data_IF_877931125925
#
_entry.id   IF_877931125925
#
_cell.length_a   1.000
_cell.length_b   1.000
_cell.length_c   1.000
_cell.angle_alpha   90.00
_cell.angle_beta   90.00
_cell.angle_gamma   90.00
#
_symmetry.space_group_name_H-M   'P 1'
#
loop_
_entity.id
_entity.type
_entity.pdbx_description
1 polymer ?
#
# COMPACT_ATOMS: atom_id res chain seq x y z
N UNK A 1 -35.72 2.79 12.64
CA UNK A 1 -36.60 3.26 14.05
C UNK A 1 -36.81 2.80 15.31
N UNK A 2 -36.01 1.83 15.81
CA UNK A 2 -36.63 0.91 16.84
C UNK A 2 -35.41 0.44 17.78
N UNK A 3 -34.00 1.38 18.03
CA UNK A 3 -33.13 0.61 18.75
C UNK A 3 -32.94 2.10 19.95
N UNK A 4 -34.01 2.45 20.42
CA UNK A 4 -33.91 3.88 21.68
C UNK A 4 -34.99 3.65 22.86
N UNK A 5 -35.80 2.06 23.26
CA UNK A 5 -36.27 1.97 23.90
C UNK A 5 -36.05 0.92 25.06
N UNK A 6 -35.12 0.92 25.09
CA UNK A 6 -34.65 -0.66 26.30
C UNK A 6 -33.84 -0.17 26.87
N UNK A 7 -33.26 1.12 27.10
CA UNK A 7 -32.43 1.73 28.06
C UNK A 7 -32.82 2.25 29.71
N UNK A 8 -33.80 1.85 30.27
CA UNK A 8 -34.68 2.29 31.34
C UNK A 8 -35.16 1.02 31.69
N UNK A 9 -34.63 0.26 32.63
CA UNK A 9 -35.12 -0.43 33.79
C UNK A 9 -34.03 -1.81 33.81
N UNK A 10 -33.23 -1.33 35.02
CA UNK A 10 -32.40 -1.84 36.19
C UNK A 10 -31.70 -0.58 36.43
N UNK A 11 -31.79 0.31 36.75
CA UNK A 11 -31.21 1.50 37.56
C UNK A 11 -31.49 1.22 39.59
N UNK A 12 -30.84 0.40 39.85
CA UNK A 12 -31.12 -0.17 41.43
C UNK A 12 -29.90 -1.33 41.83
N UNK A 13 -28.81 -0.04 42.46
CA UNK A 13 -27.64 -0.38 43.04
C UNK A 13 -26.36 -1.47 42.47
N UNK A 14 -25.87 -0.56 42.27
CA UNK A 14 -24.21 -1.10 41.84
C UNK A 14 -22.97 -0.06 42.53
N UNK A 15 -22.64 0.11 43.55
CA UNK A 15 -21.67 0.98 43.89
C UNK A 15 -20.43 1.70 42.72
N UNK A 16 -20.54 2.22 42.68
CA UNK A 16 -18.95 2.91 42.04
C UNK A 16 -18.14 2.54 42.95
N UNK A 17 -17.32 2.12 42.79
CA UNK A 17 -16.07 1.80 42.42
C UNK A 17 -15.03 1.03 41.17
N UNK A 18 -15.23 2.04 40.12
CA UNK A 18 -14.83 1.47 38.94
C UNK A 18 -12.99 1.71 39.28
N UNK A 19 -12.35 0.76 39.00
CA UNK A 19 -10.66 0.65 39.18
C UNK A 19 -10.41 0.88 37.94
N UNK A 20 -10.43 1.21 37.05
CA UNK A 20 -9.75 1.88 35.49
C UNK A 20 -8.52 0.88 35.53
N UNK A 21 -8.61 -0.32 36.13
CA UNK A 21 -7.33 -1.28 35.25
C UNK A 21 -7.12 -1.46 33.65
N UNK A 22 -6.29 -1.49 33.16
CA UNK A 22 -6.15 -1.63 31.58
C UNK A 22 -6.69 -2.85 31.59
N UNK A 23 -7.39 -3.39 30.61
CA UNK A 23 -7.28 -5.03 30.13
C UNK A 23 -6.12 -5.50 30.16
N UNK A 24 -5.52 -6.44 31.35
CA UNK A 24 -4.23 -7.25 30.75
C UNK A 24 -4.39 -7.99 29.95
N UNK A 25 -4.21 -8.61 28.56
CA UNK A 25 -4.30 -9.26 27.75
C UNK A 25 -3.36 -10.26 28.21
N UNK A 26 -3.64 -11.33 29.09
CA UNK A 26 -2.79 -12.62 29.02
C UNK A 26 -3.26 -13.54 27.52
N UNK A 27 -1.99 -14.57 27.53
CA UNK A 27 -2.75 -15.19 26.19
C UNK A 27 -3.85 -15.64 26.28
N UNK A 28 -4.23 -15.66 25.00
CA UNK A 28 -6.16 -16.56 24.67
C UNK A 28 -7.24 -15.77 25.24
N UNK A 29 -6.54 -14.79 26.12
CA UNK A 29 -7.86 -14.03 27.33
C UNK A 29 -9.27 -12.98 25.97
N UNK A 30 -8.47 -12.84 24.56
CA UNK A 30 -9.65 -12.64 23.98
C UNK A 30 -10.48 -13.52 23.23
N UNK A 31 -10.20 -14.76 23.28
CA UNK A 31 -10.66 -15.68 22.48
C UNK A 31 -11.33 -16.61 23.59
N UNK A 32 -11.08 -16.63 24.97
CA UNK A 32 -12.36 -16.73 26.22
C UNK A 32 -13.33 -15.99 26.27
N UNK A 33 -12.76 -14.79 25.85
CA UNK A 33 -14.27 -13.50 26.07
C UNK A 33 -15.04 -13.69 24.55
N UNK A 34 -15.06 -14.36 23.32
CA UNK A 34 -15.44 -14.37 22.25
C UNK A 34 -16.63 -15.71 22.82
N UNK A 35 -15.71 -17.06 23.07
CA UNK A 35 -16.41 -17.98 23.52
C UNK A 35 -17.68 -17.91 24.67
N UNK A 36 -17.02 -16.91 25.65
CA UNK A 36 -18.91 -16.49 26.73
C UNK A 36 -19.59 -15.61 25.72
N UNK A 37 -19.36 -14.74 24.83
CA UNK A 37 -19.94 -13.59 24.24
C UNK A 37 -21.07 -14.07 23.62
N UNK A 38 -20.22 -15.55 22.41
CA UNK A 38 -21.11 -16.23 21.65
C UNK A 38 -22.25 -17.70 22.23
N UNK A 39 -21.60 -17.98 23.40
CA UNK A 39 -22.61 -18.86 24.68
C UNK A 39 -23.95 -17.86 24.77
N UNK A 40 -23.51 -16.74 24.91
CA UNK A 40 -24.46 -15.98 25.52
C UNK A 40 -25.26 -15.61 24.31
N UNK A 41 -24.83 -15.34 23.59
CA UNK A 41 -25.46 -14.99 22.27
C UNK A 41 -26.67 -16.03 21.34
N UNK A 42 -26.15 -17.49 21.58
CA UNK A 42 -26.88 -18.39 21.76
C UNK A 42 -28.21 -18.76 22.57
N UNK A 43 -28.33 -18.73 23.97
CA UNK A 43 -28.89 -18.84 25.18
C UNK A 43 -29.80 -17.43 24.62
N UNK A 44 -29.51 -16.57 24.49
CA UNK A 44 -30.59 -15.41 23.93
C UNK A 44 -31.30 -15.63 22.71
N UNK A 45 -31.10 -16.69 22.15
CA UNK A 45 -31.63 -16.70 20.66
C UNK A 45 -31.50 -15.85 19.53
N UNK A 46 -29.93 -15.28 19.95
CA UNK A 46 -29.22 -14.11 19.09
C UNK A 46 -28.64 -14.76 18.08
N UNK A 47 -28.45 -14.07 16.66
CA UNK A 47 -27.73 -14.70 15.48
C UNK A 47 -26.08 -14.34 16.09
N UNK A 48 -25.54 -15.89 15.68
CA UNK A 48 -24.21 -15.88 15.83
C UNK A 48 -23.35 -15.99 14.82
N UNK A 49 -22.34 -15.31 14.56
CA UNK A 49 -21.69 -15.39 13.08
C UNK A 49 -21.07 -17.01 13.47
N UNK A 50 -21.71 -17.50 12.75
CA UNK A 50 -20.84 -18.92 12.40
C UNK A 50 -19.89 -19.62 11.46
N UNK A 51 -19.61 -18.69 10.76
CA UNK A 51 -18.57 -18.07 9.14
C UNK A 51 -17.50 -17.01 9.33
N UNK A 52 -16.53 -17.10 10.07
CA UNK A 52 -16.07 -15.76 10.14
C UNK A 52 -15.65 -15.05 8.96
N UNK A 53 -15.85 -14.12 8.54
CA UNK A 53 -15.36 -13.38 7.00
C UNK A 53 -13.96 -13.28 7.17
N UNK A 54 -13.32 -14.00 5.93
CA UNK A 54 -11.74 -13.57 5.72
C UNK A 54 -11.06 -12.64 6.72
N UNK A 55 -9.72 -12.77 7.17
CA UNK A 55 -9.44 -11.40 7.34
C UNK A 55 -8.83 -10.11 7.04
N UNK A 56 -9.75 -8.92 7.35
CA UNK A 56 -9.37 -8.34 6.05
C UNK A 56 -8.06 -7.90 6.00
N UNK A 57 -8.07 -7.36 4.60
CA UNK A 57 -6.24 -7.22 4.31
C UNK A 57 -5.54 -6.51 5.40
N UNK A 58 -4.51 -6.76 5.29
CA UNK A 58 -3.56 -6.47 6.15
C UNK A 58 -3.21 -4.81 5.71
N UNK A 59 -3.08 -4.02 6.96
CA UNK A 59 -2.96 -2.49 6.50
C UNK A 59 -2.18 -2.19 5.72
N UNK A 60 -0.73 -3.02 5.44
CA UNK A 60 0.19 -2.81 4.63
C UNK A 60 -0.21 -3.46 3.17
N UNK A 61 -0.89 -4.07 3.00
CA UNK A 61 -1.45 -4.54 1.22
C UNK A 61 -2.68 -3.48 1.31
N UNK A 62 -3.45 -3.22 1.83
CA UNK A 62 -4.60 -2.08 1.61
C UNK A 62 -3.97 -0.98 1.45
N UNK A 63 -2.57 -0.36 1.91
CA UNK A 63 -1.86 0.83 1.86
C UNK A 63 -1.11 0.12 0.49
N UNK A 64 -0.42 -0.66 0.05
CA UNK A 64 -0.05 -0.64 -1.39
C UNK A 64 -1.18 -0.51 -2.82
N UNK A 65 -2.24 -1.55 -2.08
CA UNK A 65 -3.49 -0.79 -3.59
C UNK A 65 -3.80 0.44 -3.40
N UNK A 66 -3.48 1.38 -2.07
CA UNK A 66 -3.93 2.67 -2.37
C UNK A 66 -2.94 4.15 -2.32
N UNK A 67 -1.72 3.12 -2.66
CA UNK A 67 -0.62 3.66 -2.57
C UNK A 67 -0.48 3.75 -4.59
N UNK A 68 -1.43 3.71 -4.80
CA UNK A 68 -1.54 4.30 -6.29
C UNK A 68 -1.29 6.22 -6.93
N UNK A 69 -1.07 7.01 -5.86
CA UNK A 69 -0.33 7.86 -5.92
C UNK A 69 1.22 8.18 -5.33
N UNK A 70 2.19 7.03 -5.47
CA UNK A 70 3.65 6.94 -5.54
C UNK A 70 4.58 7.63 -6.28
N UNK A 71 5.66 8.31 -5.91
CA UNK A 71 6.32 8.90 -6.66
C UNK A 71 6.73 8.05 -7.53
N UNK A 72 7.07 6.47 -7.25
CA UNK A 72 7.87 5.58 -7.93
C UNK A 72 6.62 5.52 -9.50
N UNK A 73 5.53 5.14 -8.87
CA UNK A 73 4.64 4.96 -10.19
C UNK A 73 4.36 5.94 -11.51
N UNK A 74 4.21 6.98 -10.61
CA UNK A 74 4.44 8.60 -11.61
C UNK A 74 6.06 8.24 -12.05
N UNK A 75 7.56 7.76 -11.61
CA UNK A 75 8.30 7.62 -12.28
C UNK A 75 8.72 6.56 -13.20
N UNK A 76 7.68 4.83 -13.25
CA UNK A 76 7.80 4.03 -13.86
C UNK A 76 6.76 4.44 -15.39
N UNK A 77 5.78 5.38 -14.49
CA UNK A 77 4.97 5.46 -15.82
C UNK A 77 5.66 6.45 -16.99
N UNK A 78 6.44 7.28 -16.63
CA UNK A 78 7.18 8.36 -17.59
C UNK A 78 8.43 7.74 -18.28
N UNK A 79 9.06 6.59 -17.36
CA UNK A 79 10.06 5.85 -17.72
C UNK A 79 9.24 4.94 -18.97
N UNK A 80 8.50 4.22 -18.65
CA UNK A 80 8.26 2.99 -19.74
C UNK A 80 7.51 4.17 -20.92
N UNK A 81 6.75 5.59 -21.03
CA UNK A 81 6.57 6.38 -22.33
C UNK A 81 8.02 6.60 -22.91
N UNK A 82 9.24 7.29 -22.05
CA UNK A 82 10.37 7.45 -22.75
C UNK A 82 11.30 6.49 -23.46
N UNK A 83 11.14 4.94 -22.55
CA UNK A 83 11.82 4.15 -23.48
C UNK A 83 11.97 4.12 -24.62
N UNK A 84 10.59 3.99 -25.31
CA UNK A 84 10.43 3.56 -27.01
C UNK A 84 10.92 4.92 -27.78
N UNK A 85 11.50 6.18 -27.07
CA UNK A 85 11.73 7.20 -27.94
C UNK A 85 13.48 7.28 -27.76
N UNK A 86 13.43 6.53 -26.93
CA UNK A 86 15.54 7.09 -26.68
C UNK A 86 16.01 5.44 -27.65
N UNK A 87 16.73 6.18 -28.25
CA UNK A 87 18.16 5.24 -28.36
C UNK A 87 19.53 4.99 -28.10
N UNK A 88 19.64 5.95 -26.76
CA UNK A 88 20.60 5.37 -25.87
C UNK A 88 20.02 5.85 -24.81
N UNK A 89 20.73 5.31 -23.22
CA UNK A 89 20.20 5.99 -21.82
C UNK A 89 20.62 7.26 -21.47
N UNK A 90 21.40 7.70 -22.19
CA UNK A 90 21.85 9.31 -22.27
C UNK A 90 20.71 10.59 -22.43
N UNK A 91 19.63 9.54 -23.67
CA UNK A 91 18.89 10.60 -24.23
C UNK A 91 17.51 10.38 -23.25
N UNK A 92 17.27 9.00 -22.44
CA UNK A 92 16.34 8.74 -21.80
C UNK A 92 16.64 9.69 -20.13
N UNK A 93 17.80 9.89 -19.63
CA UNK A 93 18.12 11.32 -19.17
C UNK A 93 17.96 12.37 -19.50
N UNK A 94 18.17 13.04 -20.75
CA UNK A 94 17.81 13.96 -21.13
C UNK A 94 15.97 14.39 -20.95
N UNK A 95 15.53 13.66 -21.74
CA UNK A 95 13.78 13.36 -21.65
C UNK A 95 13.38 13.29 -20.29
N UNK A 96 13.74 12.94 -19.44
CA UNK A 96 13.44 13.12 -17.71
C UNK A 96 14.19 14.67 -17.36
N UNK A 97 14.84 14.94 -17.75
CA UNK A 97 15.33 16.07 -16.94
C UNK A 97 14.56 17.17 -17.58
N UNK A 98 14.19 17.41 -18.99
CA UNK A 98 12.84 17.90 -19.73
C UNK A 98 11.46 17.86 -19.48
N UNK A 99 11.43 16.64 -18.91
CA UNK A 99 9.68 17.03 -17.88
C UNK A 99 10.30 17.47 -16.87
N UNK A 100 11.43 17.82 -16.19
CA UNK A 100 11.02 18.48 -15.22
C UNK A 100 11.68 17.37 -14.15
N UNK A 101 12.28 16.47 -13.99
CA UNK A 101 12.69 15.90 -13.00
C UNK A 101 14.36 16.18 -12.48
N UNK A 102 14.58 16.57 -11.58
CA UNK A 102 16.13 16.38 -11.22
C UNK A 102 17.15 15.45 -11.05
N UNK A 103 17.87 14.64 -11.78
CA UNK A 103 18.74 13.54 -11.96
C UNK A 103 20.16 13.75 -11.20
N UNK A 104 20.95 12.86 -10.40
CA UNK A 104 22.08 12.45 -9.51
C UNK A 104 22.85 11.68 -10.13
N UNK A 105 23.92 11.40 -10.80
CA UNK A 105 24.17 10.67 -11.33
C UNK A 105 25.63 10.31 -9.87
N UNK A 106 25.99 8.91 -9.68
CA UNK A 106 26.39 8.54 -8.76
C UNK A 106 26.71 7.19 -9.28
N UNK A 107 27.00 6.47 -7.85
CA UNK A 107 27.27 4.94 -8.22
C UNK A 107 25.65 4.36 -8.40
N UNK A 108 24.71 5.06 -8.15
CA UNK A 108 23.30 4.77 -8.40
C UNK A 108 22.26 5.63 -9.16
N UNK A 109 22.13 5.91 -9.62
CA UNK A 109 21.06 7.21 -10.79
C UNK A 109 19.80 7.23 -9.54
N UNK A 110 19.52 8.63 -9.58
CA UNK A 110 18.58 8.97 -8.57
C UNK A 110 17.92 10.09 -8.79
N UNK A 111 16.22 9.86 -9.21
CA UNK A 111 15.37 10.64 -9.49
C UNK A 111 14.76 11.14 -8.37
N UNK A 112 14.23 12.27 -8.87
CA UNK A 112 13.37 13.30 -7.88
C UNK A 112 12.57 14.10 -8.99
N UNK A 113 11.55 13.59 -8.43
CA UNK A 113 9.96 14.37 -9.72
C UNK A 113 10.02 15.44 -9.20
N UNK A 114 9.38 16.96 -9.45
CA UNK A 114 8.67 18.12 -9.14
C UNK A 114 7.99 18.40 -8.18
N UNK A 115 8.86 18.86 -6.69
CA UNK A 115 7.93 19.28 -5.28
C UNK A 115 8.02 17.74 -4.64
N UNK A 116 9.28 16.68 -4.86
CA UNK A 116 9.70 15.44 -3.90
C UNK A 116 10.34 15.88 -3.18
N UNK A 117 10.45 15.73 -2.01
CA UNK A 117 11.60 15.93 -1.09
C UNK A 117 12.65 15.52 -1.14
N UNK A 118 12.30 14.18 -1.19
CA UNK A 118 13.53 12.69 -1.23
C UNK A 118 13.91 12.50 -2.42
N UNK A 119 15.16 12.22 -2.90
CA UNK A 119 15.48 11.20 -4.39
C UNK A 119 14.85 9.95 -4.02
N UNK A 120 14.47 9.31 -5.46
CA UNK A 120 14.02 7.89 -5.49
C UNK A 120 15.01 6.81 -6.17
N UNK A 121 15.68 5.90 -5.37
CA UNK A 121 17.40 5.76 -6.24
C UNK A 121 16.30 4.54 -7.36
N UNK A 122 16.67 4.26 -8.30
CA UNK A 122 16.44 3.45 -9.54
C UNK A 122 16.18 2.10 -9.02
N UNK A 123 17.38 1.59 -7.98
CA UNK A 123 17.34 -0.15 -7.69
C UNK A 123 15.60 0.25 -6.70
N UNK A 124 15.20 0.76 -6.48
CA UNK A 124 14.00 0.29 -5.02
C UNK A 124 12.30 0.68 -5.92
N UNK A 125 12.67 0.65 -7.81
CA UNK A 125 11.60 0.46 -8.57
C UNK A 125 11.00 -1.29 -8.94
N UNK A 126 12.02 -1.90 -8.22
CA UNK A 126 11.93 -3.58 -8.52
C UNK A 126 13.01 -3.46 -9.69
N UNK A 127 12.41 -5.11 -10.00
CA UNK A 127 13.49 -5.86 -11.34
C UNK A 127 12.85 -4.90 -12.65
N UNK A 128 13.83 -5.01 -13.88
CA UNK A 128 13.41 -4.41 -15.12
C UNK A 128 13.38 -3.17 -14.97
N UNK A 129 13.97 -2.01 -13.90
CA UNK A 129 14.14 -0.69 -13.71
C UNK A 129 15.43 -0.35 -13.38
N UNK A 130 16.71 -1.83 -13.44
CA UNK A 130 18.06 -1.20 -13.32
C UNK A 130 18.45 -0.53 -14.65
N UNK A 131 19.50 0.24 -14.18
CA UNK A 131 20.41 1.19 -15.61
C UNK A 131 20.63 -0.16 -16.49
N UNK A 132 21.00 -1.58 -16.38
CA UNK A 132 21.86 -1.91 -16.84
C UNK A 132 20.03 -2.93 -17.83
N UNK A 133 19.40 -2.94 -16.76
CA UNK A 133 18.16 -3.84 -17.73
C UNK A 133 17.58 -3.11 -18.62
N UNK A 134 17.19 -1.24 -18.15
CA UNK A 134 16.73 -0.37 -18.78
C UNK A 134 17.87 0.06 -20.14
N UNK A 135 18.89 -0.01 -20.33
CA UNK A 135 19.75 0.13 -21.48
C UNK A 135 19.22 -1.09 -22.46
N UNK A 136 18.94 -2.43 -21.79
CA UNK A 136 19.37 -3.96 -22.46
C UNK A 136 18.01 -3.61 -23.37
N UNK A 137 16.75 -2.78 -22.71
CA UNK A 137 15.28 -2.58 -23.01
C UNK A 137 15.44 -1.80 -24.45
N UNK A 138 16.28 -0.27 -24.01
CA UNK A 138 16.71 0.27 -25.16
C UNK A 138 16.60 -0.22 -26.37
N UNK A 139 18.04 -0.94 -26.69
CA UNK A 139 18.99 -1.94 -27.58
C UNK A 139 17.94 -2.66 -28.54
N UNK A 140 17.33 -3.77 -27.17
CA UNK A 140 16.35 -4.45 -28.11
C UNK A 140 14.77 -3.74 -28.75
N UNK A 141 14.63 -2.34 -28.20
CA UNK A 141 13.22 -1.54 -28.78
C UNK A 141 13.97 -1.15 -30.19
N UNK A 142 15.18 -0.42 -29.95
CA UNK A 142 15.80 0.41 -31.24
C UNK A 142 16.18 -0.64 -32.38
N UNK A 143 16.05 -1.88 -31.93
CA UNK A 143 16.33 -3.37 -33.17
C UNK A 143 14.87 -3.18 -33.95
N UNK A 144 13.87 -3.03 -33.50
CA UNK A 144 12.74 -3.03 -34.01
C UNK A 144 12.00 -1.73 -34.65
N UNK A 145 12.93 -0.26 -34.42
CA UNK A 145 12.36 0.70 -35.56
C UNK A 145 13.27 0.70 -36.69
N UNK A 146 14.69 0.14 -36.52
CA UNK A 146 15.57 0.17 -38.00
C UNK A 146 14.92 -0.68 -39.06
N UNK A 147 13.98 -1.56 -38.69
CA UNK A 147 13.30 -3.12 -39.80
C UNK A 147 12.11 -2.11 -40.25
N UNK A 148 11.74 -0.97 -39.86
CA UNK A 148 10.65 0.01 -40.48
C UNK A 148 10.70 1.20 -41.56
N UNK A 149 12.47 1.30 -41.41
CA UNK A 149 12.46 2.35 -42.25
C UNK A 149 13.22 1.92 -43.90
N UNK A 150 12.98 0.16 -44.06
CA UNK A 150 13.46 -0.04 -45.29
C UNK A 150 11.97 -0.63 -46.10
#
# INVERSE_FOLDING_TARGET
MWIRRMFTIISYSIPQHWTAHKFNNYKDSADVVRDISDELCLENGLSVVTEPAEKGKHYAEWNAEKTGTSWKKKLKEEIEKAVPLCTSFEQLVNHMEQTGYEIKRGKHISFRAPGQQRFTRMKTLGAGYSEEEIRERILAGSVHKEQKNL
#
